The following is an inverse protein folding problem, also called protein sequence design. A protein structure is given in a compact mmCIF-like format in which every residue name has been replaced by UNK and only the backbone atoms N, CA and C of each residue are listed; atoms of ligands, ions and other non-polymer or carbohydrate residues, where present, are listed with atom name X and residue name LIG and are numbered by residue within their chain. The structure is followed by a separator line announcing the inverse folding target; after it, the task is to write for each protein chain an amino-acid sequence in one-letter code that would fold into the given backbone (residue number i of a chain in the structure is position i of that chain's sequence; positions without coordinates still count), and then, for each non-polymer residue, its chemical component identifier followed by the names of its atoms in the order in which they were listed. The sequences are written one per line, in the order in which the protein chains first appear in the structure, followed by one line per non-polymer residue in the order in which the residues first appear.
data_IF_393286584823
#
_entry.id   IF_393286584823
#
_cell.length_a   1.000
_cell.length_b   1.000
_cell.length_c   1.000
_cell.angle_alpha   90.00
_cell.angle_beta   90.00
_cell.angle_gamma   90.00
#
_symmetry.space_group_name_H-M   'P 1'
#
loop_
_entity.id
_entity.type
_entity.pdbx_description
1 polymer ?
#
# COMPACT_ATOMS: atom_id res chain seq x y z
N UNK A 1 -2.72 -10.57 -0.76
CA UNK A 1 -3.52 -9.30 -0.56
C UNK A 1 -4.48 -9.52 -1.74
N UNK A 2 -6.03 -9.39 -1.39
CA UNK A 2 -6.79 -9.38 -2.75
C UNK A 2 -7.05 -7.69 -2.93
N UNK A 3 -6.15 -7.39 -4.14
CA UNK A 3 -6.55 -5.95 -4.37
C UNK A 3 -7.97 -5.57 -4.58
N UNK A 4 -8.92 -6.41 -5.38
CA UNK A 4 -10.01 -6.21 -5.72
C UNK A 4 -10.95 -6.35 -5.01
N UNK A 5 -10.66 -6.95 -3.79
CA UNK A 5 -11.79 -7.16 -2.65
C UNK A 5 -11.43 -5.93 -1.88
N UNK A 6 -9.88 -5.33 -1.43
CA UNK A 6 -9.89 -4.22 -0.77
C UNK A 6 -10.38 -2.80 -1.13
N UNK A 7 -10.55 -2.91 -2.40
CA UNK A 7 -11.20 -1.82 -3.36
C UNK A 7 -12.40 -1.97 -3.19
N UNK A 8 -13.16 -2.86 -3.64
CA UNK A 8 -14.38 -2.70 -3.46
C UNK A 8 -15.15 -2.24 -1.94
N UNK A 9 -14.63 -3.25 -0.76
CA UNK A 9 -14.89 -2.78 0.72
C UNK A 9 -14.70 -1.10 0.86
N UNK A 10 -13.54 -0.62 0.70
CA UNK A 10 -13.70 0.70 0.92
C UNK A 10 -14.71 1.01 0.35
N UNK A 11 -14.76 1.01 -1.20
CA UNK A 11 -15.92 1.80 -1.98
C UNK A 11 -17.11 1.78 -1.21
N UNK A 12 -17.82 0.08 -0.63
CA UNK A 12 -18.46 -0.01 -0.61
C UNK A 12 -19.05 0.87 1.16
N UNK A 13 -18.00 0.47 1.62
CA UNK A 13 -18.01 1.22 2.93
C UNK A 13 -18.08 3.14 3.51
N UNK A 14 -17.25 3.42 2.74
CA UNK A 14 -18.12 4.38 1.96
C UNK A 14 -19.10 5.32 1.20
N UNK A 15 -19.74 4.01 1.00
CA UNK A 15 -21.00 4.37 -0.04
C UNK A 15 -20.89 5.16 -0.99
N UNK A 16 -19.80 4.81 -1.58
CA UNK A 16 -19.49 5.48 -2.85
C UNK A 16 -20.20 4.39 -4.33
N UNK A 17 -20.18 4.79 -5.71
CA UNK A 17 -20.25 4.22 -6.36
C UNK A 17 -19.03 4.24 -7.34
N UNK A 18 -18.96 2.47 -8.19
CA UNK A 18 -17.59 3.05 -8.81
C UNK A 18 -17.58 4.20 -9.53
N UNK A 19 -18.45 4.72 -10.25
CA UNK A 19 -18.30 6.27 -11.12
C UNK A 19 -17.55 7.60 -10.20
N UNK A 20 -18.57 7.76 -9.02
CA UNK A 20 -17.81 8.26 -7.76
C UNK A 20 -16.22 8.19 -7.38
N UNK A 21 -16.02 7.07 -7.21
CA UNK A 21 -14.32 6.68 -6.26
C UNK A 21 -13.82 6.61 -7.69
N UNK A 22 -14.51 6.00 -8.94
CA UNK A 22 -12.95 7.29 -10.31
C UNK A 22 -12.89 8.40 -10.44
N UNK A 23 -14.08 9.16 -10.21
CA UNK A 23 -13.86 10.62 -9.80
C UNK A 23 -12.84 11.01 -9.10
N UNK A 24 -13.14 10.70 -7.95
CA UNK A 24 -12.01 11.23 -6.77
C UNK A 24 -10.53 10.41 -6.93
N UNK A 25 -10.72 9.12 -7.26
CA UNK A 25 -9.21 9.14 -7.74
C UNK A 25 -8.72 9.09 -9.12
N UNK A 26 -9.22 10.05 -9.40
CA UNK A 26 -9.11 11.14 -10.75
C UNK A 26 -8.71 9.71 -11.84
N UNK A 27 -9.66 8.48 -12.31
CA UNK A 27 -9.55 7.77 -12.72
C UNK A 27 -10.46 7.46 -13.92
N UNK A 28 -10.89 6.14 -14.74
CA UNK A 28 -11.37 5.98 -15.20
C UNK A 28 -12.83 4.81 -14.64
N UNK A 29 -14.16 5.13 -14.68
CA UNK A 29 -15.39 4.08 -13.84
C UNK A 29 -14.43 2.50 -14.69
N UNK A 30 -14.33 2.46 -16.00
CA UNK A 30 -13.51 1.33 -16.44
C UNK A 30 -12.79 0.79 -15.55
N UNK A 31 -11.65 1.63 -15.53
CA UNK A 31 -10.90 1.29 -14.58
C UNK A 31 -10.97 0.49 -13.45
N UNK A 32 -11.89 0.99 -12.55
CA UNK A 32 -11.98 0.87 -11.45
C UNK A 32 -12.92 -0.57 -11.92
N UNK A 33 -13.82 -0.69 -12.55
CA UNK A 33 -14.42 -1.99 -12.47
C UNK A 33 -13.83 -3.29 -13.24
N UNK A 34 -12.35 -2.97 -13.77
CA UNK A 34 -11.57 -3.75 -14.03
C UNK A 34 -10.30 -4.20 -12.92
N UNK A 35 -10.53 -3.31 -12.11
CA UNK A 35 -9.91 -3.50 -10.78
C UNK A 35 -10.46 -4.72 -9.50
N UNK A 36 -11.91 -4.18 -9.90
CA UNK A 36 -13.09 -4.83 -8.76
C UNK A 36 -12.68 -6.15 -9.31
N UNK A 37 -13.04 -6.42 -10.51
CA UNK A 37 -13.40 -7.79 -11.14
C UNK A 37 -11.89 -8.84 -10.97
N UNK A 38 -10.85 -8.50 -11.03
CA UNK A 38 -9.81 -8.76 -10.82
C UNK A 38 -8.83 -8.71 -12.24
N UNK A 39 -9.77 -8.48 -13.22
CA UNK A 39 -8.59 -8.09 -14.60
C UNK A 39 -8.28 -7.61 -14.76
N UNK A 40 -7.70 -6.52 -14.11
CA UNK A 40 -6.35 -5.77 -13.77
C UNK A 40 -6.18 -6.00 -12.12
N UNK A 41 -4.74 -5.68 -11.96
CA UNK A 41 -4.16 -5.63 -10.58
C UNK A 41 -3.96 -4.53 -11.17
N UNK A 42 -3.79 -3.63 -9.76
CA UNK A 42 -3.41 -2.04 -9.30
C UNK A 42 -2.05 -2.30 -8.72
N UNK A 43 -1.21 -1.26 -9.13
CA UNK A 43 0.36 -1.00 -8.48
C UNK A 43 -0.19 -0.81 -7.02
N UNK A 44 0.51 -1.05 -6.08
CA UNK A 44 0.25 -0.53 -4.68
C UNK A 44 0.39 0.61 -4.50
N UNK A 45 1.12 1.55 -5.16
CA UNK A 45 0.58 2.98 -5.17
C UNK A 45 -0.84 3.03 -5.98
N UNK A 46 -0.96 2.80 -6.96
CA UNK A 46 -2.38 2.57 -7.59
C UNK A 46 -3.78 2.55 -6.11
N UNK A 47 -3.41 1.23 -5.66
CA UNK A 47 -3.85 0.75 -4.54
C UNK A 47 -4.36 2.06 -3.74
N UNK A 48 -3.35 2.06 -3.30
CA UNK A 48 -2.98 3.36 -1.95
C UNK A 48 -4.52 4.38 -2.62
N UNK A 49 -3.82 4.70 -3.66
CA UNK A 49 -4.81 6.21 -4.10
C UNK A 49 -6.20 6.13 -4.19
N UNK A 50 -7.04 4.75 -4.68
CA UNK A 50 -7.86 4.41 -4.53
C UNK A 50 -8.42 4.69 -3.25
N UNK A 51 -8.03 3.70 -2.16
CA UNK A 51 -8.54 3.15 -1.00
C UNK A 51 -8.51 5.04 -0.17
N UNK A 52 -7.29 5.78 -0.75
CA UNK A 52 -7.22 7.02 -0.10
C UNK A 52 -8.42 7.70 -0.38
N UNK A 53 -8.96 7.70 -2.00
CA UNK A 53 -9.88 8.45 -2.57
C UNK A 53 -11.16 8.13 -1.54
N UNK A 54 -11.61 6.94 -1.19
CA UNK A 54 -12.30 6.05 -0.46
C UNK A 54 -12.75 6.99 0.90
N UNK A 55 -11.39 7.34 1.37
CA UNK A 55 -11.68 7.55 2.76
C UNK A 55 -10.69 6.79 3.61
N UNK A 56 -9.90 6.32 3.76
CA UNK A 56 -9.55 4.90 4.22
C UNK A 56 -7.79 4.98 3.67
N UNK A 57 -7.18 4.46 4.31
CA UNK A 57 -5.78 4.30 4.32
C UNK A 57 -5.16 2.74 4.67
N UNK A 58 -4.07 2.98 3.48
CA UNK A 58 -3.61 1.26 3.21
C UNK A 58 -2.20 0.62 4.16
N UNK A 59 -2.20 -0.36 4.69
CA UNK A 59 -0.97 -0.61 5.22
C UNK A 59 -0.25 -1.58 4.53
N UNK A 60 0.82 -1.78 4.42
CA UNK A 60 1.39 -3.14 3.63
C UNK A 60 2.17 -4.09 4.64
N UNK A 61 1.57 -4.77 5.28
CA UNK A 61 1.92 -5.65 6.44
C UNK A 61 2.51 -6.68 5.53
N UNK A 62 3.95 -7.24 5.72
CA UNK A 62 4.47 -8.17 5.29
C UNK A 62 5.03 -9.10 6.53
N UNK A 63 4.68 -10.68 5.92
CA UNK A 63 5.47 -11.83 7.27
C UNK A 63 5.58 -12.65 6.37
N UNK A 64 6.54 -13.67 6.64
CA UNK A 64 7.38 -14.91 6.49
C UNK A 64 6.47 -15.66 5.83
N UNK A 65 6.86 -16.42 4.77
CA UNK A 65 5.35 -17.55 3.97
C UNK A 65 5.47 -18.71 4.77
N UNK A 66 4.45 -19.05 5.28
CA UNK A 66 4.58 -20.29 5.88
C UNK A 66 5.44 -21.50 5.55
N UNK A 67 6.48 -22.42 6.28
CA UNK A 67 7.41 -23.26 5.89
C UNK A 67 8.14 -23.56 4.26
N UNK A 68 8.22 -22.34 4.68
CA UNK A 68 9.43 -21.31 3.42
C UNK A 68 10.54 -20.77 4.20
N UNK A 69 10.53 -20.35 5.19
CA UNK A 69 11.27 -19.60 5.80
C UNK A 69 11.18 -19.71 7.38
N UNK A 70 12.60 -19.98 8.26
CA UNK A 70 12.40 -19.84 9.51
C UNK A 70 12.12 -18.66 9.73
N UNK A 71 11.10 -18.41 11.13
CA UNK A 71 10.52 -16.78 11.26
C UNK A 71 11.84 -16.43 11.99
N UNK A 72 12.45 -17.17 12.75
CA UNK A 72 13.63 -17.16 13.69
C UNK A 72 14.51 -16.34 12.76
N UNK A 73 14.74 -16.94 11.86
CA UNK A 73 16.55 -16.83 10.92
C UNK A 73 15.69 -15.54 10.03
N UNK A 74 14.88 -15.41 9.87
CA UNK A 74 13.87 -14.18 9.05
C UNK A 74 13.93 -12.59 9.88
N UNK A 75 13.79 -12.86 11.18
CA UNK A 75 13.66 -11.89 12.03
C UNK A 75 15.37 -11.47 12.18
N UNK A 76 16.08 -12.68 12.54
CA UNK A 76 17.27 -12.01 12.58
C UNK A 76 18.06 -11.52 11.66
N UNK A 77 17.64 -11.74 10.28
CA UNK A 77 18.11 -11.40 9.43
C UNK A 77 17.35 -10.00 8.98
N UNK A 78 16.26 -9.15 9.11
CA UNK A 78 15.85 -8.12 9.17
C UNK A 78 16.42 -7.23 10.34
N UNK A 79 16.72 -7.82 11.26
CA UNK A 79 17.88 -6.94 12.54
C UNK A 79 18.87 -6.54 11.77
N UNK A 80 19.72 -7.81 11.21
CA UNK A 80 20.88 -7.64 10.25
C UNK A 80 21.06 -6.07 9.56
N UNK A 81 20.05 -6.66 8.44
CA UNK A 81 19.91 -5.13 7.39
C UNK A 81 19.62 -4.26 8.24
N UNK A 82 18.71 -4.00 9.33
CA UNK A 82 18.17 -2.93 10.03
C UNK A 82 19.76 -1.70 10.15
N UNK A 83 20.61 -2.88 11.09
CA UNK A 83 21.56 -2.54 11.90
C UNK A 83 22.46 -1.72 10.64
N UNK A 84 22.73 -2.26 9.38
CA UNK A 84 23.48 -2.08 8.50
C UNK A 84 23.11 -0.66 7.68
N UNK A 85 21.38 -0.66 7.88
CA UNK A 85 21.28 0.62 7.34
C UNK A 85 21.66 2.19 8.25
N UNK A 86 21.51 1.25 9.23
CA UNK A 86 21.86 2.64 10.44
C UNK A 86 23.55 3.08 10.44
N UNK A 87 24.22 2.08 10.08
CA UNK A 87 25.54 2.59 9.56
C UNK A 87 26.01 3.14 8.16
N UNK A 88 25.38 3.05 7.39
CA UNK A 88 25.33 3.60 6.01
C UNK A 88 25.20 5.33 6.06
N UNK A 89 25.81 6.34 5.38
CA UNK A 89 25.84 7.38 5.56
C UNK A 89 24.47 7.73 5.47
N UNK A 90 23.77 8.93 6.24
CA UNK A 90 22.49 9.32 5.55
C UNK A 90 22.99 10.61 4.72
N UNK A 91 21.67 10.32 3.68
CA UNK A 91 21.42 10.94 2.86
C UNK A 91 20.50 11.99 3.25
N UNK A 92 20.32 12.80 3.76
CA UNK A 92 19.53 13.28 4.64
C UNK A 92 18.43 13.89 3.74
N UNK A 93 18.01 14.24 3.41
CA UNK A 93 17.24 14.70 2.93
C UNK A 93 16.93 15.75 3.72
N UNK A 94 17.02 15.54 3.45
CA UNK A 94 16.23 15.97 4.22
C UNK A 94 15.36 16.00 4.72
N UNK A 95 15.63 15.45 5.17
CA UNK A 95 15.37 15.27 5.60
C UNK A 95 14.12 15.43 5.85
N UNK A 96 15.00 15.92 6.44
CA UNK A 96 14.65 16.58 6.75
C UNK A 96 13.87 16.57 6.43
N UNK A 97 13.91 16.13 6.19
CA UNK A 97 13.18 16.07 6.17
C UNK A 97 12.20 16.50 6.10
N UNK A 98 12.08 16.99 6.25
CA UNK A 98 11.53 16.72 6.59
C UNK A 98 10.40 16.37 6.72
N UNK A 99 10.27 15.57 6.78
CA UNK A 99 9.73 15.12 6.56
C UNK A 99 8.72 16.24 7.30
N UNK A 100 8.79 16.25 7.13
CA UNK A 100 8.17 16.63 7.60
C UNK A 100 7.52 16.79 8.19
N UNK A 101 7.92 16.89 8.28
CA UNK A 101 6.69 16.77 8.71
C UNK A 101 5.88 16.34 8.46
N UNK A 102 6.08 15.91 8.47
CA UNK A 102 5.44 15.50 8.20
C UNK A 102 4.47 15.48 8.42
N UNK A 103 5.04 16.00 8.55
CA UNK A 103 4.32 16.47 8.44
C UNK A 103 3.12 16.48 8.36
#
# INVERSE_FOLDING_TARGET
MDAARVIRNARLAAGLSKRELARRARTSPAAIVAYESGEREPSYRTLRRLVRAAGYDTELVTRPRRGRLDPRRAAERLVEVLELAEQLPQRRPARELAFPPLG
#
